data_IF_206609396806
#
_entry.id   IF_206609396806
#
_cell.length_a   1.000
_cell.length_b   1.000
_cell.length_c   1.000
_cell.angle_alpha   90.00
_cell.angle_beta   90.00
_cell.angle_gamma   90.00
#
_symmetry.space_group_name_H-M   'P 1'
#
loop_
_entity.id
_entity.type
_entity.pdbx_description
1 polymer ?
#
# COMPACT_ATOMS: atom_id res chain seq x y z
N UNK A 1 -7.84 7.71 -7.58
CA UNK A 1 -6.21 6.77 -8.40
C UNK A 1 -7.39 5.51 -9.03
N UNK A 2 -6.43 5.06 -10.32
CA UNK A 2 -6.62 4.40 -10.96
C UNK A 2 -5.04 3.99 -11.69
N UNK A 3 -4.75 2.63 -11.29
CA UNK A 3 -3.87 1.97 -11.22
C UNK A 3 -4.23 1.18 -12.21
N UNK A 4 -3.30 0.83 -13.47
CA UNK A 4 -3.30 -0.09 -14.51
C UNK A 4 -3.18 -1.14 -14.13
N UNK A 5 -3.81 -2.45 -15.13
CA UNK A 5 -3.28 -3.78 -14.30
C UNK A 5 -2.41 -4.07 -13.92
N UNK A 6 -1.21 -3.57 -14.03
CA UNK A 6 0.27 -3.61 -13.38
C UNK A 6 0.94 -2.90 -13.48
N UNK A 7 1.20 -2.42 -12.06
CA UNK A 7 2.42 -1.01 -11.52
C UNK A 7 3.66 -2.01 -11.03
N UNK A 8 4.46 -1.20 -10.97
CA UNK A 8 5.70 -2.04 -10.26
C UNK A 8 6.30 -0.57 -9.49
N UNK A 9 6.71 -0.78 -8.03
CA UNK A 9 7.53 -0.50 -7.15
C UNK A 9 8.43 -0.40 -7.95
N UNK A 10 9.19 0.98 -7.86
CA UNK A 10 10.60 1.95 -8.54
C UNK A 10 11.24 2.24 -7.64
N UNK A 11 11.20 2.26 -6.38
CA UNK A 11 12.34 3.05 -5.08
C UNK A 11 13.79 3.41 -5.65
N UNK A 12 14.10 4.34 -5.36
CA UNK A 12 14.73 5.37 -5.81
C UNK A 12 15.52 6.39 -4.78
N UNK A 13 16.18 5.56 -3.71
CA UNK A 13 16.94 6.16 -2.79
C UNK A 13 17.75 7.35 -2.69
N UNK A 14 18.44 7.35 -4.13
CA UNK A 14 19.23 8.67 -4.34
C UNK A 14 18.37 9.55 -4.90
N UNK A 15 17.61 9.28 -6.10
CA UNK A 15 16.85 10.42 -6.94
C UNK A 15 17.90 10.40 -8.59
N UNK A 16 18.63 9.21 -8.61
CA UNK A 16 19.37 9.22 -9.62
C UNK A 16 18.93 8.17 -10.90
N UNK A 17 17.61 6.93 -10.63
CA UNK A 17 17.46 6.13 -11.29
C UNK A 17 16.32 5.84 -12.02
N UNK A 18 15.72 6.87 -11.87
CA UNK A 18 14.37 6.84 -12.00
C UNK A 18 14.14 7.09 -13.65
N UNK A 19 15.02 7.46 -14.37
CA UNK A 19 15.34 7.73 -15.95
C UNK A 19 15.35 6.34 -16.31
N UNK A 20 16.60 5.48 -16.18
CA UNK A 20 16.73 4.21 -16.52
C UNK A 20 15.58 3.10 -15.92
N UNK A 21 15.12 3.28 -15.16
CA UNK A 21 14.11 2.36 -14.58
C UNK A 21 12.59 2.87 -15.50
N UNK A 22 12.54 4.21 -15.98
CA UNK A 22 11.64 4.59 -16.43
C UNK A 22 11.94 3.76 -18.25
N UNK A 23 13.38 3.84 -18.48
CA UNK A 23 13.53 3.24 -19.96
C UNK A 23 13.12 1.82 -19.69
N UNK A 24 13.44 0.92 -18.37
CA UNK A 24 13.17 -0.25 -18.53
C UNK A 24 11.71 -0.77 -18.68
N UNK A 25 11.00 -0.05 -18.47
CA UNK A 25 9.19 -0.05 -18.54
C UNK A 25 8.48 0.85 -19.97
N UNK A 26 9.51 1.41 -20.81
CA UNK A 26 9.00 2.03 -21.57
C UNK A 26 9.00 0.52 -22.85
N UNK A 27 10.65 0.02 -22.40
CA UNK A 27 11.14 -1.68 -23.54
C UNK A 27 9.95 -2.17 -23.21
N UNK A 28 9.19 -2.88 -21.93
CA UNK A 28 8.42 -3.34 -21.22
C UNK A 28 6.81 -3.01 -22.35
N UNK A 29 6.50 -1.63 -22.30
CA UNK A 29 5.22 -1.20 -23.26
C UNK A 29 5.75 -1.37 -24.69
N UNK A 30 6.80 -1.48 -25.16
CA UNK A 30 6.40 -1.89 -26.73
C UNK A 30 6.68 -3.13 -27.15
N UNK A 31 6.71 -3.97 -26.20
CA UNK A 31 6.58 -5.62 -26.03
C UNK A 31 4.75 -5.55 -25.34
N UNK A 32 4.39 -4.69 -25.29
CA UNK A 32 2.99 -5.05 -25.60
C UNK A 32 2.42 -4.72 -23.65
N UNK A 33 3.36 -4.66 -22.84
CA UNK A 33 3.43 -4.68 -21.39
C UNK A 33 3.43 -3.63 -20.57
N UNK A 34 2.61 -3.17 -20.19
CA UNK A 34 1.93 -1.32 -19.68
C UNK A 34 2.27 -2.35 -18.00
N UNK A 35 3.03 -1.28 -17.64
CA UNK A 35 3.38 -1.50 -15.94
C UNK A 35 3.45 0.11 -15.79
N UNK A 36 2.75 0.57 -14.67
CA UNK A 36 2.23 1.78 -14.23
C UNK A 36 3.70 1.88 -12.75
N UNK A 37 4.89 2.72 -13.16
CA UNK A 37 5.52 3.27 -12.50
C UNK A 37 5.21 3.80 -10.89
N UNK A 38 5.58 3.24 -9.83
CA UNK A 38 5.36 3.35 -8.75
C UNK A 38 6.68 3.76 -7.75
N UNK A 39 7.01 5.39 -7.64
CA UNK A 39 8.15 5.34 -6.64
C UNK A 39 7.85 5.42 -5.19
N UNK A 40 8.13 3.82 -4.84
CA UNK A 40 8.00 3.53 -3.28
C UNK A 40 9.33 4.18 -2.66
N UNK A 41 9.19 5.45 -1.77
CA UNK A 41 10.55 5.27 -0.61
C UNK A 41 9.60 5.69 0.82
N UNK A 42 10.32 4.66 2.06
CA UNK A 42 9.75 4.88 3.33
C UNK A 42 10.35 6.27 4.27
N UNK A 43 9.58 6.38 5.39
CA UNK A 43 10.28 6.93 5.91
C UNK A 43 11.35 7.35 6.90
N UNK A 44 11.85 5.56 6.87
CA UNK A 44 13.01 5.26 7.47
C UNK A 44 13.87 5.59 6.20
N UNK A 45 14.01 5.42 4.63
CA UNK A 45 14.97 5.63 3.62
C UNK A 45 15.05 7.07 3.64
N UNK A 46 14.01 7.85 3.87
CA UNK A 46 14.27 9.52 4.41
C UNK A 46 15.40 9.69 5.03
N UNK A 47 14.99 9.64 6.16
CA UNK A 47 15.86 9.53 7.43
C UNK A 47 17.40 9.69 6.86
N UNK A 48 17.57 7.97 6.12
CA UNK A 48 19.23 7.44 5.90
C UNK A 48 19.84 7.82 5.18
N UNK A 49 18.96 8.50 4.33
CA UNK A 49 19.62 9.61 3.35
C UNK A 49 19.62 11.10 3.42
N UNK A 50 19.14 11.76 4.58
CA UNK A 50 18.77 12.98 4.54
C UNK A 50 18.02 13.46 3.73
N UNK A 51 17.12 12.95 3.33
CA UNK A 51 16.20 13.09 2.22
C UNK A 51 14.73 14.14 2.57
N UNK A 52 13.43 14.24 1.94
CA UNK A 52 12.04 14.41 2.50
C UNK A 52 11.60 13.78 1.18
N UNK A 53 10.03 13.78 1.27
CA UNK A 53 9.07 12.91 0.56
C UNK A 53 8.81 13.70 -0.81
N UNK A 54 8.59 15.11 -0.54
CA UNK A 54 9.08 16.55 -1.86
C UNK A 54 10.34 16.18 -2.67
N UNK A 55 11.50 15.28 -2.17
CA UNK A 55 13.01 15.18 -2.79
C UNK A 55 12.24 14.53 -3.79
N UNK A 56 11.84 13.18 -3.30
CA UNK A 56 11.31 12.06 -4.26
C UNK A 56 10.32 12.39 -5.05
N UNK A 57 9.11 13.32 -4.82
CA UNK A 57 8.49 13.57 -5.37
C UNK A 57 8.87 14.58 -7.03
N UNK A 58 9.60 15.22 -6.89
CA UNK A 58 10.81 16.15 -7.22
C UNK A 58 11.35 15.32 -8.89
N UNK A 59 12.17 14.26 -8.50
CA UNK A 59 12.88 13.41 -8.76
C UNK A 59 11.79 12.82 -9.64
N UNK A 60 10.51 12.19 -9.06
CA UNK A 60 9.98 11.48 -10.35
C UNK A 60 9.80 12.20 -11.55
N UNK A 61 9.03 13.42 -11.15
CA UNK A 61 8.82 14.09 -11.94
C UNK A 61 9.69 14.66 -13.02
N UNK A 62 11.00 14.51 -12.76
CA UNK A 62 12.12 15.23 -13.77
C UNK A 62 12.18 13.98 -14.78
N UNK A 63 12.55 12.31 -13.98
CA UNK A 63 12.30 11.50 -14.79
C UNK A 63 11.50 11.31 -15.99
N UNK A 64 10.09 11.21 -15.41
CA UNK A 64 8.84 11.45 -16.26
C UNK A 64 9.22 12.72 -17.23
N UNK A 65 9.50 13.94 -16.90
CA UNK A 65 9.84 14.68 -18.25
C UNK A 65 10.76 14.62 -18.98
N UNK A 66 11.64 13.86 -18.53
CA UNK A 66 13.11 13.66 -19.23
C UNK A 66 13.13 12.47 -19.95
N UNK A 67 12.12 11.12 -19.34
CA UNK A 67 11.57 9.95 -20.52
C UNK A 67 10.81 9.85 -21.23
N UNK A 68 9.49 11.14 -21.44
CA UNK A 68 8.84 11.45 -22.24
C UNK A 68 7.72 10.73 -21.86
N UNK A 69 7.52 10.21 -20.86
CA UNK A 69 6.80 9.59 -20.25
C UNK A 69 5.13 9.98 -19.83
N UNK A 70 3.80 9.74 -20.53
CA UNK A 70 2.67 10.47 -20.82
C UNK A 70 1.51 9.16 -20.44
N UNK A 71 1.66 8.33 -19.37
CA UNK A 71 1.15 7.22 -19.05
C UNK A 71 1.02 7.43 -17.34
N UNK A 72 0.09 7.32 -16.82
CA UNK A 72 -0.02 7.31 -15.18
C UNK A 72 1.39 6.81 -14.36
N UNK A 73 1.57 7.68 -13.34
CA UNK A 73 2.72 7.09 -12.31
C UNK A 73 2.28 7.49 -11.33
N UNK A 74 3.31 7.36 -10.32
CA UNK A 74 2.53 7.47 -8.90
C UNK A 74 3.93 7.66 -7.77
N UNK A 75 3.61 8.24 -6.51
CA UNK A 75 4.86 8.25 -5.80
C UNK A 75 3.83 7.75 -4.52
N UNK A 76 4.69 6.57 -4.03
CA UNK A 76 4.21 5.94 -2.84
C UNK A 76 4.92 6.31 -1.37
N UNK A 77 4.32 6.85 -0.22
CA UNK A 77 4.62 6.85 0.73
C UNK A 77 4.23 5.38 1.17
N UNK A 78 5.75 4.71 1.51
CA UNK A 78 5.93 3.35 1.89
C UNK A 78 6.01 3.47 2.81
N UNK A 79 5.31 2.05 3.77
CA UNK A 79 5.62 1.80 5.31
C UNK A 79 4.90 3.03 6.14
N UNK A 80 3.65 3.78 5.50
CA UNK A 80 2.93 4.68 6.73
C UNK A 80 2.72 4.51 7.77
N UNK A 81 2.45 5.24 9.21
CA UNK A 81 1.78 4.82 10.45
C UNK A 81 1.30 6.29 10.80
N UNK A 82 0.28 6.32 11.49
CA UNK A 82 -0.52 7.74 12.39
C UNK A 82 0.85 8.44 12.64
N UNK A 83 2.18 8.38 12.79
CA UNK A 83 3.02 9.23 13.17
C UNK A 83 4.06 9.67 11.87
N UNK A 84 3.67 9.60 11.00
CA UNK A 84 4.49 10.13 9.77
C UNK A 84 3.73 10.30 8.75
N UNK A 85 2.53 9.89 8.08
CA UNK A 85 1.90 10.35 7.35
C UNK A 85 1.93 11.86 6.55
N UNK A 86 1.40 12.38 7.68
CA UNK A 86 1.47 13.77 7.57
C UNK A 86 2.11 14.57 6.49
N UNK A 87 3.84 14.23 6.85
CA UNK A 87 5.13 14.78 5.86
C UNK A 87 4.99 14.04 4.29
N UNK A 88 4.04 13.64 4.26
CA UNK A 88 4.12 12.69 2.90
C UNK A 88 2.16 13.03 1.96
N UNK A 89 0.97 13.54 2.77
CA UNK A 89 -0.11 14.04 2.02
C UNK A 89 0.18 15.05 0.76
N UNK A 90 0.98 15.98 1.05
CA UNK A 90 1.47 17.12 -0.18
C UNK A 90 1.88 15.95 -1.37
N UNK A 91 3.06 15.26 -1.18
CA UNK A 91 3.80 14.98 -2.06
C UNK A 91 3.72 13.65 -2.75
N UNK A 92 2.87 12.64 -2.05
CA UNK A 92 2.81 11.13 -2.55
C UNK A 92 0.91 11.26 -2.93
N UNK A 93 0.58 10.47 -3.44
CA UNK A 93 -0.56 9.87 -4.28
C UNK A 93 -0.29 8.61 -4.22
N UNK A 94 -0.03 7.55 -3.49
CA UNK A 94 -0.38 6.27 -3.22
C UNK A 94 0.49 6.01 -2.05
N UNK A 95 -0.43 5.33 -1.11
CA UNK A 95 0.25 5.24 0.19
C UNK A 95 -0.25 3.71 0.53
N UNK A 96 1.40 3.31 1.19
CA UNK A 96 1.09 1.70 1.73
C UNK A 96 1.04 1.63 3.37
N UNK A 97 -0.14 1.60 3.97
CA UNK A 97 -0.58 1.32 5.37
C UNK A 97 0.26 0.26 6.47
N UNK A 98 0.65 0.57 6.90
CA UNK A 98 1.98 -0.60 8.06
C UNK A 98 0.75 -0.52 8.96
N UNK A 99 0.79 -1.52 9.23
CA UNK A 99 -0.35 -2.44 10.29
C UNK A 99 0.30 -3.21 11.21
N UNK A 100 1.38 -3.67 10.79
CA UNK A 100 1.98 -4.78 11.22
C UNK A 100 2.41 -4.58 12.62
N UNK A 101 2.65 -3.60 13.17
CA UNK A 101 2.45 -3.56 14.75
C UNK A 101 1.45 -3.85 15.77
N UNK A 102 -0.10 -4.43 14.62
CA UNK A 102 -1.35 -4.32 15.69
C UNK A 102 -1.39 -6.05 15.02
N UNK A 103 -1.13 -6.68 14.37
CA UNK A 103 -1.36 -8.10 13.96
C UNK A 103 -0.52 -8.92 15.27
N UNK A 104 -1.82 -9.52 15.68
CA UNK A 104 -1.71 -10.36 16.92
C UNK A 104 -2.19 -9.72 18.12
N UNK A 105 -2.24 -8.56 18.09
CA UNK A 105 -3.17 -7.20 19.42
C UNK A 105 -4.68 -7.51 19.56
N UNK A 106 -5.20 -7.86 20.61
CA UNK A 106 -6.36 -7.57 20.70
C UNK A 106 -7.16 -6.40 20.01
N UNK A 107 -8.35 -6.61 19.41
CA UNK A 107 -9.28 -4.98 19.33
C UNK A 107 -10.00 -4.75 20.52
N UNK A 108 -9.74 -3.58 20.98
CA UNK A 108 -10.36 -3.20 22.54
C UNK A 108 -12.33 -2.78 21.98
N UNK A 109 -12.48 -3.16 23.50
CA UNK A 109 -13.90 -3.49 24.09
C UNK A 109 -14.74 -4.51 22.98
N UNK A 110 -15.91 -3.79 23.10
CA UNK A 110 -16.95 -4.88 21.89
C UNK A 110 -16.47 -5.29 20.51
N UNK A 111 -15.29 -4.62 19.87
CA UNK A 111 -15.08 -5.22 18.35
C UNK A 111 -14.89 -6.92 17.94
N UNK A 112 -14.54 -7.50 18.72
CA UNK A 112 -14.36 -8.91 18.65
C UNK A 112 -15.73 -9.31 18.41
N UNK A 113 -16.77 -9.15 19.66
CA UNK A 113 -18.31 -9.29 19.65
C UNK A 113 -18.79 -8.66 18.32
N UNK A 114 -18.60 -7.85 18.47
CA UNK A 114 -19.65 -7.31 16.89
C UNK A 114 -19.13 -8.24 15.37
N UNK A 115 -17.83 -7.91 15.39
CA UNK A 115 -16.92 -8.58 14.17
C UNK A 115 -17.22 -9.91 14.01
N UNK A 116 -17.72 -10.99 15.49
CA UNK A 116 -18.36 -11.99 15.05
C UNK A 116 -19.63 -12.20 15.05
N UNK A 117 -20.70 -11.22 15.23
CA UNK A 117 -21.77 -10.92 15.58
C UNK A 117 -22.29 -10.75 13.76
N UNK A 118 -21.74 -10.21 13.26
CA UNK A 118 -21.75 -9.42 11.67
C UNK A 118 -21.60 -10.79 10.88
N UNK A 119 -20.39 -11.09 10.91
CA UNK A 119 -20.05 -12.29 10.12
C UNK A 119 -20.09 -13.61 10.24
N UNK A 120 -20.78 -14.20 11.32
CA UNK A 120 -21.08 -15.39 11.50
C UNK A 120 -21.85 -16.03 10.43
N UNK A 121 -23.35 -15.44 10.40
CA UNK A 121 -23.61 -16.13 9.40
C UNK A 121 -23.18 -16.75 7.57
N UNK A 122 -21.43 -16.29 7.46
CA UNK A 122 -20.77 -16.36 6.52
C UNK A 122 -20.32 -17.87 6.48
N UNK A 123 -19.87 -18.21 8.33
CA UNK A 123 -20.25 -19.92 8.11
C UNK A 123 -21.12 -20.82 7.54
N UNK A 124 -22.58 -20.22 6.76
CA UNK A 124 -23.71 -21.02 6.42
C UNK A 124 -23.54 -21.37 5.15
N UNK A 125 -22.96 -19.77 4.46
CA UNK A 125 -23.06 -19.98 3.18
C UNK A 125 -21.68 -20.89 2.19
N UNK A 126 -21.98 -21.85 2.08
CA UNK A 126 -20.88 -23.04 1.41
C UNK A 126 -21.17 -22.77 -0.63
N UNK A 127 -22.31 -22.13 -0.91
CA UNK A 127 -22.04 -21.76 -2.27
C UNK A 127 -20.75 -21.39 -2.89
N UNK A 128 -19.81 -20.05 -2.26
CA UNK A 128 -18.93 -19.85 -2.08
C UNK A 128 -17.79 -20.64 -2.16
N UNK A 129 -16.67 -21.16 -2.72
CA UNK A 129 -15.90 -22.27 -2.74
C UNK A 129 -15.11 -21.95 -1.70
N UNK A 130 -14.65 -21.03 -1.08
CA UNK A 130 -13.66 -20.08 -0.17
C UNK A 130 -14.01 -19.84 0.80
N UNK A 131 -15.60 -19.92 1.19
CA UNK A 131 -16.13 -19.92 2.60
C UNK A 131 -16.37 -21.29 2.99
N UNK A 132 -16.07 -22.52 1.82
CA UNK A 132 -16.37 -23.84 2.56
C UNK A 132 -15.85 -24.04 3.67
N UNK A 133 -14.00 -23.62 3.81
CA UNK A 133 -13.56 -24.24 5.18
C UNK A 133 -13.76 -23.07 6.51
N UNK A 134 -14.23 -22.02 5.77
CA UNK A 134 -14.77 -21.22 7.13
C UNK A 134 -15.65 -21.33 8.35
N UNK A 135 -15.47 -21.35 9.43
CA UNK A 135 -15.90 -21.97 10.83
C UNK A 135 -16.45 -21.20 11.80
N UNK A 136 -16.69 -20.85 12.56
CA UNK A 136 -16.62 -20.36 13.77
C UNK A 136 -15.33 -19.84 14.52
N UNK A 137 -14.64 -21.25 14.51
CA UNK A 137 -13.45 -20.85 15.48
C UNK A 137 -12.47 -20.77 14.33
N UNK A 138 -12.25 -20.34 12.83
CA UNK A 138 -11.24 -19.32 11.91
C UNK A 138 -12.06 -18.22 12.20
N UNK A 139 -13.30 -17.51 12.25
CA UNK A 139 -13.44 -16.76 12.50
C UNK A 139 -13.23 -15.77 13.65
N UNK A 140 -13.10 -16.66 14.60
CA UNK A 140 -12.51 -16.40 16.26
C UNK A 140 -10.72 -15.75 15.94
N UNK A 141 -10.21 -17.15 15.35
CA UNK A 141 -8.82 -16.64 14.91
C UNK A 141 -8.53 -15.75 14.67
N UNK A 142 -8.93 -15.15 13.48
CA UNK A 142 -9.06 -14.29 12.40
C UNK A 142 -9.38 -12.46 12.72
N UNK A 143 -10.32 -12.54 14.00
CA UNK A 143 -10.15 -11.50 15.17
C UNK A 143 -9.52 -11.59 15.52
N UNK A 144 -9.09 -12.34 16.64
CA UNK A 144 -7.63 -12.26 17.71
C UNK A 144 -6.77 -11.76 16.49
N UNK A 145 -6.72 -12.35 15.67
CA UNK A 145 -4.96 -12.23 14.60
C UNK A 145 -5.39 -10.95 14.40
N UNK A 146 -6.21 -10.11 13.65
CA UNK A 146 -6.24 -9.37 12.45
C UNK A 146 -7.10 -8.05 12.50
N UNK A 147 -8.29 -8.59 13.57
CA UNK A 147 -9.54 -7.20 13.91
C UNK A 147 -8.45 -5.99 13.94
N UNK A 148 -7.90 -5.66 14.91
CA UNK A 148 -6.89 -4.57 15.24
C UNK A 148 -6.74 -4.02 14.37
N UNK A 149 -5.74 -4.68 13.76
CA UNK A 149 -5.23 -4.31 12.12
C UNK A 149 -5.48 -3.58 11.26
N UNK A 150 -6.72 -4.33 10.80
CA UNK A 150 -8.17 -3.59 9.77
C UNK A 150 -8.30 -2.38 10.69
N UNK A 151 -8.85 -2.26 11.83
CA UNK A 151 -9.23 -1.33 12.59
C UNK A 151 -8.45 0.22 12.27
N UNK A 152 -7.05 -0.21 12.94
CA UNK A 152 -6.17 1.05 12.80
C UNK A 152 -5.41 1.63 11.14
N UNK A 153 -5.71 0.32 10.02
CA UNK A 153 -6.07 0.63 8.37
C UNK A 153 -6.86 2.02 8.11
N UNK A 154 -7.95 1.13 9.00
CA UNK A 154 -9.24 2.43 8.48
C UNK A 154 -9.24 3.84 9.62
N UNK A 155 -8.35 3.39 10.81
CA UNK A 155 -8.37 5.10 11.16
C UNK A 155 -7.29 5.52 10.39
N UNK A 156 -5.94 5.32 10.05
CA UNK A 156 -5.28 5.81 9.06
C UNK A 156 -5.96 6.28 7.69
N UNK A 157 -6.77 5.45 7.33
CA UNK A 157 -7.16 5.89 6.32
C UNK A 157 -8.10 6.91 6.16
N UNK A 158 -9.01 7.34 7.62
CA UNK A 158 -10.22 8.32 7.45
C UNK A 158 -9.33 9.76 7.63
#
# INVERSE_FOLDING_TARGET
>A
MQLGTYSMGIGDRFGLQGKAQLRALQMAAREGIMITPVWNKSNREHELVHSEPVDTRLSAEEAVQEAGWDKPWFVDADHISRVNVDRFLDHCNYFTLDVSDFIGKQAPGEAPGRFYRTNISLTEDKSIPFLRELTSELLQTVAEKYLYAVMEAAELYH
#
